data_IF_442066338462
#
_entry.id   IF_442066338462
#
_cell.length_a   1.000
_cell.length_b   1.000
_cell.length_c   1.000
_cell.angle_alpha   90.00
_cell.angle_beta   90.00
_cell.angle_gamma   90.00
#
_symmetry.space_group_name_H-M   'P 1'
#
loop_
_entity.id
_entity.type
_entity.pdbx_description
1 polymer ?
#
# COMPACT_ATOMS: atom_id res chain seq x y z
N UNK A 1 -19.64 -16.47 13.83
CA UNK A 1 -18.15 -16.77 13.34
C UNK A 1 -17.61 -17.12 11.85
N UNK A 2 -17.55 -16.72 11.24
CA UNK A 2 -17.28 -17.19 9.76
C UNK A 2 -15.72 -16.53 9.57
N UNK A 3 -14.58 -17.89 9.39
CA UNK A 3 -13.39 -17.86 9.32
C UNK A 3 -13.22 -17.73 7.95
N UNK A 4 -12.60 -16.30 7.43
CA UNK A 4 -12.46 -16.11 5.99
C UNK A 4 -11.01 -17.12 5.46
N UNK A 5 -11.18 -18.24 4.71
CA UNK A 5 -10.73 -18.88 4.51
C UNK A 5 -9.49 -18.13 2.89
N UNK A 6 -8.86 -17.71 3.72
CA UNK A 6 -7.97 -17.13 1.87
C UNK A 6 -7.50 -18.29 1.52
N UNK A 7 -7.40 -19.29 0.14
CA UNK A 7 -6.85 -20.08 -0.17
C UNK A 7 -5.64 -19.33 -1.26
N UNK A 8 -4.98 -19.40 -0.17
CA UNK A 8 -3.44 -19.83 -0.95
C UNK A 8 -2.81 -20.91 -1.73
N UNK A 9 -2.83 -20.23 -3.22
CA UNK A 9 -2.36 -21.41 -3.75
C UNK A 9 -0.80 -21.38 -4.14
N UNK A 10 -0.74 -22.63 -2.89
CA UNK A 10 1.18 -22.79 -3.41
C UNK A 10 1.51 -23.65 -4.47
N UNK A 11 2.27 -22.82 -5.38
CA UNK A 11 2.97 -23.33 -6.78
C UNK A 11 4.12 -23.93 -6.17
N UNK A 12 4.12 -25.27 -6.06
CA UNK A 12 5.70 -26.06 -5.76
C UNK A 12 6.46 -26.04 -6.85
N UNK A 13 7.35 -24.78 -7.28
CA UNK A 13 8.77 -25.59 -8.11
C UNK A 13 9.32 -25.86 -7.42
N UNK A 14 10.25 -26.84 -7.17
CA UNK A 14 11.34 -27.19 -6.84
C UNK A 14 12.77 -26.43 -7.50
N UNK A 15 13.13 -25.09 -6.57
CA UNK A 15 14.25 -24.65 -6.65
C UNK A 15 14.40 -24.66 -5.27
N UNK A 16 16.06 -24.84 -4.55
CA UNK A 16 16.48 -24.23 -3.21
C UNK A 16 15.89 -22.79 -2.80
N UNK A 17 14.60 -23.07 -2.19
CA UNK A 17 14.07 -22.06 -1.74
C UNK A 17 14.58 -21.19 -0.71
N UNK A 18 15.31 -19.83 -0.89
CA UNK A 18 15.39 -19.31 -0.33
C UNK A 18 13.71 -18.51 0.08
N UNK A 19 13.47 -18.07 1.34
CA UNK A 19 12.22 -17.89 1.91
C UNK A 19 12.17 -16.64 1.61
N UNK A 20 11.29 -15.89 0.34
CA UNK A 20 11.20 -14.96 -0.03
C UNK A 20 10.65 -13.76 1.13
N UNK A 21 11.60 -12.14 1.17
CA UNK A 21 11.68 -11.55 2.30
C UNK A 21 9.98 -10.92 1.37
N UNK A 22 9.26 -10.38 2.39
CA UNK A 22 8.17 -9.97 2.64
C UNK A 22 8.04 -8.90 3.63
N UNK A 23 8.09 -7.52 3.23
CA UNK A 23 7.80 -6.56 3.39
C UNK A 23 6.26 -6.17 3.17
N UNK A 24 5.35 -5.26 4.68
CA UNK A 24 4.16 -4.70 4.38
C UNK A 24 4.21 -3.13 4.57
N UNK A 25 4.50 -2.69 3.35
CA UNK A 25 4.90 -1.01 3.87
C UNK A 25 3.43 -0.56 3.17
N UNK A 26 2.33 0.62 4.02
CA UNK A 26 1.69 1.44 3.73
C UNK A 26 1.67 2.52 3.94
N UNK A 27 1.10 3.60 3.65
CA UNK A 27 0.51 4.76 4.33
C UNK A 27 -1.29 4.67 5.09
N UNK A 28 -1.56 5.00 6.00
CA UNK A 28 -2.55 5.46 6.39
C UNK A 28 -3.03 6.48 7.17
N UNK A 29 -3.81 8.01 6.47
CA UNK A 29 -3.99 8.94 7.31
C UNK A 29 -4.51 8.81 8.86
N UNK A 30 -5.69 7.76 8.94
CA UNK A 30 -7.02 7.80 9.70
C UNK A 30 -6.66 6.30 10.35
N UNK A 31 -5.68 5.73 10.11
CA UNK A 31 -5.31 4.29 10.94
C UNK A 31 -6.27 2.97 10.27
N UNK A 32 -7.53 3.39 9.16
CA UNK A 32 -7.82 2.51 8.85
C UNK A 32 -7.08 1.15 7.80
N UNK A 33 -6.17 2.24 6.70
CA UNK A 33 -5.02 1.11 6.07
C UNK A 33 -4.42 0.36 7.27
N UNK A 34 -4.16 1.43 8.26
CA UNK A 34 -2.77 0.76 9.34
C UNK A 34 -3.62 -0.96 9.83
N UNK A 35 -4.71 -0.79 10.06
CA UNK A 35 -5.39 -1.83 10.39
C UNK A 35 -5.30 -3.17 9.88
N UNK A 36 -5.26 -2.98 8.20
CA UNK A 36 -5.28 -4.15 7.48
C UNK A 36 -3.90 -4.78 7.64
N UNK A 37 -3.06 -3.43 7.20
CA UNK A 37 -1.83 -3.84 7.35
C UNK A 37 -1.41 -4.50 8.27
N UNK A 38 -1.11 -4.47 9.43
CA UNK A 38 -0.94 -4.69 10.99
C UNK A 38 -1.71 -6.75 10.71
N UNK A 39 -2.71 -6.34 9.95
CA UNK A 39 -3.70 -7.95 10.22
C UNK A 39 -2.52 -8.88 9.04
N UNK A 40 -2.51 -7.92 8.01
CA UNK A 40 -1.42 -8.69 6.74
C UNK A 40 -0.29 -9.29 7.17
N UNK A 41 0.41 -8.68 8.14
CA UNK A 41 1.55 -8.25 8.76
C UNK A 41 1.28 -9.44 9.61
N UNK A 42 0.72 -9.29 10.54
CA UNK A 42 0.67 -10.99 11.66
C UNK A 42 0.03 -12.25 10.83
N UNK A 43 -0.46 -12.28 9.77
CA UNK A 43 -0.74 -13.70 8.77
C UNK A 43 0.65 -13.88 7.93
N UNK A 44 1.47 -13.26 7.85
CA UNK A 44 2.58 -13.48 6.84
C UNK A 44 3.70 -13.87 7.62
N UNK A 45 3.58 -13.24 9.18
CA UNK A 45 4.78 -13.03 9.58
C UNK A 45 6.08 -11.97 8.88
N UNK A 46 5.39 -10.84 8.13
CA UNK A 46 6.33 -10.23 7.34
C UNK A 46 6.99 -8.96 8.30
N UNK A 47 8.28 -8.19 7.45
CA UNK A 47 8.21 -7.05 8.26
C UNK A 47 7.10 -5.66 7.96
N UNK A 48 7.29 -4.88 8.70
CA UNK A 48 6.03 -3.67 8.77
C UNK A 48 6.62 -2.33 8.49
N UNK A 49 6.60 -1.20 7.39
CA UNK A 49 6.55 -0.12 7.91
C UNK A 49 5.74 1.01 7.69
N UNK A 50 5.58 1.66 7.95
CA UNK A 50 4.71 3.10 7.54
C UNK A 50 5.47 3.90 6.83
N UNK A 51 4.90 4.44 5.94
CA UNK A 51 5.15 5.04 4.77
C UNK A 51 4.61 6.73 5.60
N UNK A 52 5.64 7.71 6.15
CA UNK A 52 5.30 9.07 7.02
C UNK A 52 5.22 9.96 5.95
N UNK A 53 4.33 10.92 6.06
CA UNK A 53 4.65 11.92 5.03
C UNK A 53 5.57 12.94 6.08
N UNK A 54 6.59 13.68 5.96
CA UNK A 54 7.50 14.88 6.45
C UNK A 54 6.28 15.45 7.22
N UNK A 55 5.40 16.11 6.64
CA UNK A 55 4.30 17.51 7.09
C UNK A 55 2.89 16.24 7.11
N UNK A 56 2.67 15.81 8.30
CA UNK A 56 1.31 15.06 7.72
C UNK A 56 -0.03 15.75 7.58
N UNK A 57 -0.73 14.74 7.39
CA UNK A 57 -2.07 15.91 6.93
C UNK A 57 -2.65 15.73 7.74
N UNK A 58 -2.86 17.10 8.53
CA UNK A 58 -3.67 17.97 9.80
C UNK A 58 -5.23 18.71 9.07
N UNK A 59 -6.38 18.32 10.50
CA UNK A 59 -7.36 19.23 10.45
C UNK A 59 -8.21 17.69 9.76
N UNK A 60 -9.62 18.40 9.23
CA UNK A 60 -10.20 17.58 9.07
C UNK A 60 -10.49 17.19 7.03
N UNK A 61 -11.42 16.54 7.15
CA UNK A 61 -11.65 15.67 5.87
C UNK A 61 -11.22 16.46 4.00
N UNK A 62 -11.73 17.83 4.83
CA UNK A 62 -11.84 19.16 4.14
C UNK A 62 -10.22 19.43 3.80
N UNK A 63 -10.06 19.37 4.70
CA UNK A 63 -8.41 20.48 4.41
C UNK A 63 -7.42 19.42 3.80
N UNK A 64 -7.94 18.01 3.74
CA UNK A 64 -7.01 16.80 3.64
C UNK A 64 -7.06 17.04 2.07
N UNK A 65 -8.54 16.97 1.58
CA UNK A 65 -8.55 17.44 0.18
C UNK A 65 -8.38 18.51 -0.47
N UNK A 66 -8.29 19.72 0.38
CA UNK A 66 -7.80 20.79 -0.55
C UNK A 66 -6.46 20.46 -0.67
N UNK A 67 -6.07 20.16 0.26
CA UNK A 67 -4.42 19.98 -0.34
C UNK A 67 -3.68 18.50 -1.01
N UNK A 68 -4.55 17.74 -1.03
CA UNK A 68 -4.43 16.98 -1.94
C UNK A 68 -4.69 16.91 -3.19
N UNK A 69 -5.74 18.43 -3.50
CA UNK A 69 -6.30 18.40 -4.80
C UNK A 69 -4.90 19.53 -5.13
N UNK A 70 -4.62 20.02 -4.41
CA UNK A 70 -3.27 21.34 -4.86
C UNK A 70 -2.13 20.75 -5.04
N UNK A 71 -1.82 19.49 -4.46
CA UNK A 71 -0.23 18.87 -4.43
C UNK A 71 -0.71 18.34 -6.02
N UNK A 72 -1.54 17.62 -6.18
CA UNK A 72 -2.17 17.29 -7.50
C UNK A 72 -2.22 18.16 -8.88
N UNK A 73 -2.65 18.99 -8.62
CA UNK A 73 -2.45 20.07 -9.42
C UNK A 73 -1.34 20.73 -9.93
N UNK A 74 -0.34 21.06 -9.06
CA UNK A 74 0.76 21.37 -9.26
C UNK A 74 1.67 20.57 -9.95
N UNK A 75 1.41 19.11 -9.47
CA UNK A 75 2.68 17.93 -9.42
C UNK A 75 3.53 18.20 -7.93
N UNK A 76 3.51 18.54 -7.44
CA UNK A 76 4.28 19.01 -6.02
C UNK A 76 3.59 17.93 -5.12
N UNK A 77 4.78 17.04 -4.71
CA UNK A 77 3.69 15.52 -4.24
C UNK A 77 4.63 15.54 -2.71
N UNK A 78 4.30 15.35 -1.82
CA UNK A 78 4.43 15.66 -0.43
C UNK A 78 5.75 14.72 -0.10
N UNK A 79 6.64 15.42 0.51
CA UNK A 79 7.77 15.06 0.90
C UNK A 79 7.64 13.53 2.15
N UNK A 80 8.23 12.81 1.80
CA UNK A 80 8.26 11.50 2.98
C UNK A 80 9.33 11.41 3.52
N UNK A 81 9.43 11.33 5.05
CA UNK A 81 10.23 10.35 6.31
C UNK A 81 10.97 9.16 5.43
N UNK A 82 12.25 9.74 5.45
CA UNK A 82 13.47 7.98 5.01
C UNK A 82 12.85 6.76 5.35
N UNK A 83 12.60 5.87 4.55
CA UNK A 83 12.37 4.11 4.83
C UNK A 83 13.65 3.94 5.91
N UNK A 84 13.11 3.37 7.13
CA UNK A 84 14.08 2.91 7.76
C UNK A 84 14.33 1.25 7.19
N UNK A 85 13.69 0.56 6.81
CA UNK A 85 14.35 -1.13 6.07
C UNK A 85 14.40 -0.72 4.53
N UNK A 86 15.50 -1.21 4.64
CA UNK A 86 16.21 -1.52 3.43
C UNK A 86 15.43 -2.28 2.43
N UNK A 87 14.84 -1.28 1.39
CA UNK A 87 14.39 -2.10 0.42
C UNK A 87 14.64 -3.22 -0.59
N UNK A 88 16.06 -3.44 -0.62
CA UNK A 88 16.77 -4.33 -1.58
C UNK A 88 16.72 -5.60 -0.75
N UNK A 89 16.55 -6.07 0.42
CA UNK A 89 16.34 -7.25 0.96
C UNK A 89 14.73 -7.50 0.67
N UNK A 90 13.67 -7.73 0.09
CA UNK A 90 12.95 -7.53 0.07
C UNK A 90 12.04 -8.49 -1.77
N UNK A 91 12.10 -8.88 -2.05
CA UNK A 91 11.61 -9.82 -2.74
C UNK A 91 9.88 -9.29 -3.34
N UNK A 92 9.25 -9.04 -2.10
CA UNK A 92 7.55 -9.61 -2.21
C UNK A 92 6.98 -7.64 -0.90
N UNK A 93 6.82 -6.79 -1.52
CA UNK A 93 5.83 -5.88 -0.96
C UNK A 93 4.56 -5.70 -1.32
N UNK A 94 3.86 -5.81 0.05
CA UNK A 94 2.59 -5.51 0.44
C UNK A 94 2.16 -4.07 0.35
N UNK A 95 1.81 -3.12 -0.62
CA UNK A 95 1.42 -1.97 -0.67
C UNK A 95 0.31 -1.67 -0.03
N UNK A 96 0.24 -1.43 0.84
CA UNK A 96 -0.90 -0.14 1.43
C UNK A 96 -1.23 1.02 1.15
N UNK A 97 -2.68 1.28 0.59
CA UNK A 97 -2.94 2.84 0.50
C UNK A 97 -4.02 2.94 0.72
N UNK A 98 -4.46 4.14 1.51
CA UNK A 98 -5.94 4.77 1.41
C UNK A 98 -6.34 4.83 -0.66
N UNK A 99 -7.45 4.71 -1.01
CA UNK A 99 -8.25 5.53 -2.45
C UNK A 99 -7.93 7.23 -1.81
N UNK A 100 -6.98 7.93 -2.50
CA UNK A 100 -7.60 9.45 -3.04
C UNK A 100 -7.98 9.46 -3.98
N UNK A 101 -8.96 10.53 -4.47
CA UNK A 101 -9.12 11.22 -5.65
C UNK A 101 -9.15 9.72 -7.12
N UNK A 102 -9.64 8.68 -6.53
CA UNK A 102 -9.79 7.63 -7.32
C UNK A 102 -8.20 6.69 -7.76
N UNK A 103 -7.41 6.87 -6.88
CA UNK A 103 -6.24 6.44 -7.44
C UNK A 103 -5.41 6.05 -5.74
N UNK A 104 -3.73 6.08 -5.29
CA UNK A 104 -3.62 5.77 -4.12
C UNK A 104 -3.43 6.95 -3.93
N UNK A 105 -3.14 7.59 -2.47
CA UNK A 105 -2.92 8.74 -2.06
C UNK A 105 -1.57 9.31 -2.40
N UNK A 106 -1.36 10.65 -1.97
CA UNK A 106 -0.19 11.50 -2.37
C UNK A 106 1.38 11.00 -1.77
N UNK A 107 1.06 11.01 -0.52
CA UNK A 107 2.62 9.90 -0.19
C UNK A 107 2.87 8.84 -0.86
N UNK A 108 2.60 8.19 -1.69
CA UNK A 108 2.90 7.00 -1.92
C UNK A 108 3.22 7.49 -3.51
N UNK A 109 2.28 8.49 -4.45
CA UNK A 109 3.53 8.71 -5.76
C UNK A 109 5.00 9.05 -5.24
N UNK A 110 5.56 9.70 -4.25
CA UNK A 110 6.65 10.04 -3.72
C UNK A 110 7.37 8.91 -3.49
N UNK A 111 6.70 8.23 -2.72
CA UNK A 111 7.61 6.68 -2.31
C UNK A 111 7.65 6.04 -3.70
N UNK A 112 7.24 6.10 -4.80
CA UNK A 112 7.32 5.26 -5.72
C UNK A 112 8.27 6.24 -6.66
N UNK A 113 8.28 7.64 -6.75
CA UNK A 113 9.10 7.90 -7.39
C UNK A 113 10.68 8.18 -6.57
N UNK A 114 11.09 7.85 -5.51
CA UNK A 114 12.11 7.53 -4.40
C UNK A 114 12.37 6.48 -4.36
N UNK A 115 12.30 5.16 -4.60
CA UNK A 115 12.20 3.71 -4.67
C UNK A 115 12.35 3.04 -5.44
N UNK A 116 13.15 1.94 -5.48
CA UNK A 116 13.46 1.01 -6.56
C UNK A 116 12.87 -0.06 -6.68
N UNK A 117 11.67 -0.40 -7.09
CA UNK A 117 10.80 -1.61 -7.12
C UNK A 117 11.54 -2.72 -8.12
N UNK A 118 11.82 -2.31 -9.48
CA UNK A 118 12.78 -3.33 -10.41
C UNK A 118 12.79 -4.64 -9.59
N UNK A 119 11.97 -5.59 -10.52
CA UNK A 119 12.15 -7.01 -9.93
C UNK A 119 11.44 -7.38 -8.88
N UNK A 120 10.38 -6.82 -8.20
CA UNK A 120 9.65 -7.09 -7.08
C UNK A 120 8.44 -7.58 -7.49
N UNK A 121 7.89 -8.61 -6.34
CA UNK A 121 6.41 -8.54 -6.74
C UNK A 121 5.47 -7.06 -5.80
N UNK A 122 4.62 -6.52 -6.22
CA UNK A 122 4.00 -6.10 -5.60
C UNK A 122 2.47 -6.71 -5.16
N UNK A 123 2.17 -6.38 -4.12
CA UNK A 123 0.82 -6.93 -3.88
C UNK A 123 -0.04 -5.62 -3.43
N UNK A 124 -0.77 -5.33 -3.80
CA UNK A 124 -1.38 -3.73 -3.47
C UNK A 124 -2.55 -4.54 -2.83
N UNK A 125 -3.20 -3.51 -2.06
CA UNK A 125 -3.86 -3.46 -1.01
C UNK A 125 -4.41 -1.98 -0.67
N UNK A 126 -5.48 -1.84 -0.63
CA UNK A 126 -6.16 -0.26 -0.45
C UNK A 126 -7.64 -0.42 0.09
N UNK A 127 -8.16 0.95 1.06
CA UNK A 127 -8.74 1.39 1.91
C UNK A 127 -9.70 1.74 0.84
N UNK A 128 -11.04 1.80 0.90
CA UNK A 128 -12.17 2.84 0.44
C UNK A 128 -13.51 3.17 0.45
N UNK A 129 -13.81 4.44 0.68
CA UNK A 129 -15.13 4.34 0.69
C UNK A 129 -16.09 3.81 -0.77
N UNK A 130 -15.62 4.50 -1.67
CA UNK A 130 -16.51 3.88 -3.13
C UNK A 130 -15.79 2.86 -3.99
N UNK A 131 -14.71 3.04 -3.98
CA UNK A 131 -13.85 1.97 -4.78
C UNK A 131 -12.16 2.56 -4.92
N UNK A 132 -11.72 2.23 -6.61
CA UNK A 132 -10.72 2.67 -6.69
C UNK A 132 -9.34 1.34 -6.49
N UNK A 133 -9.49 0.57 -6.64
CA UNK A 133 -8.91 -0.70 -6.71
C UNK A 133 -8.56 -0.77 -7.93
N UNK A 134 -8.97 -0.78 -9.31
CA UNK A 134 -8.61 -1.97 -10.32
C UNK A 134 -7.56 -0.03 -11.07
N UNK A 135 -8.37 1.02 -10.89
CA UNK A 135 -7.82 2.44 -11.31
C UNK A 135 -6.22 2.68 -10.62
N UNK A 136 -6.39 2.37 -9.22
CA UNK A 136 -4.83 2.28 -8.56
C UNK A 136 -3.77 1.59 -9.16
N UNK A 137 -4.53 0.31 -9.08
CA UNK A 137 -4.02 -0.93 -9.50
C UNK A 137 -3.41 -0.88 -11.13
N UNK A 138 -3.87 -0.20 -11.81
CA UNK A 138 -3.47 0.40 -13.53
C UNK A 138 -2.28 1.49 -12.96
N UNK A 139 -2.51 2.30 -12.37
CA UNK A 139 -1.77 3.30 -12.35
C UNK A 139 -0.41 2.52 -11.64
N UNK A 140 -0.52 1.89 -10.84
CA UNK A 140 0.70 1.24 -10.55
C UNK A 140 1.77 0.55 -11.35
N UNK A 141 0.86 -0.38 -11.83
CA UNK A 141 1.74 -0.98 -13.29
C UNK A 141 2.30 -0.35 -14.46
N UNK A 142 0.96 1.49 -14.23
CA UNK A 142 1.85 2.27 -15.22
C UNK A 142 3.24 2.96 -14.74
N UNK A 143 3.15 3.18 -13.48
CA UNK A 143 4.31 3.78 -12.33
C UNK A 143 5.57 2.93 -12.39
N UNK A 144 5.52 1.63 -12.21
CA UNK A 144 6.50 0.70 -12.12
C UNK A 144 6.13 -0.32 -12.90
N UNK A 145 6.57 -0.32 -14.34
CA UNK A 145 7.11 -1.08 -15.90
C UNK A 145 7.53 -2.12 -15.33
N UNK A 146 8.89 -2.09 -14.44
CA UNK A 146 9.58 -3.15 -14.48
C UNK A 146 9.60 -4.08 -13.25
N UNK A 147 8.74 -3.91 -11.84
CA UNK A 147 7.73 -4.58 -10.92
C UNK A 147 6.97 -5.60 -11.54
N UNK A 148 6.56 -6.32 -10.87
CA UNK A 148 5.92 -7.47 -10.88
C UNK A 148 3.92 -7.25 -10.45
N UNK A 149 3.26 -6.53 -11.06
CA UNK A 149 1.72 -6.10 -9.82
C UNK A 149 1.14 -7.46 -9.80
N UNK A 150 0.88 -7.80 -8.68
CA UNK A 150 -0.62 -9.17 -8.96
C UNK A 150 -1.53 -8.43 -8.36
N UNK A 151 -2.64 -9.48 -8.33
CA UNK A 151 -3.63 -8.84 -8.11
C UNK A 151 -4.18 -8.45 -6.29
N UNK A 152 -4.45 -7.14 -6.81
CA UNK A 152 -5.13 -6.45 -5.28
C UNK A 152 -6.00 -6.64 -4.72
N UNK A 153 -6.13 -6.44 -3.25
CA UNK A 153 -7.45 -6.48 -2.16
C UNK A 153 -8.00 -5.05 -2.17
N UNK A 154 -8.85 -4.92 -2.23
CA UNK A 154 -9.49 -3.87 -1.59
C UNK A 154 -10.59 -3.85 -0.66
N UNK A 155 -11.11 -3.20 0.59
CA UNK A 155 -11.60 -3.46 2.01
C UNK A 155 -12.28 -2.03 1.68
N UNK A 156 -13.74 -2.03 1.91
CA UNK A 156 -14.35 -0.52 2.65
C UNK A 156 -14.46 -0.40 3.81
N UNK A 157 -13.59 1.03 3.73
CA UNK A 157 -13.61 1.72 5.07
C UNK A 157 -14.30 1.41 6.59
N UNK A 158 -15.69 1.28 5.49
CA UNK A 158 -17.14 0.76 6.83
C UNK A 158 -16.84 -0.84 7.31
N UNK A 159 -16.15 -1.51 6.63
CA UNK A 159 -15.95 -2.75 6.82
C UNK A 159 -15.09 -2.92 8.10
N UNK A 160 -13.85 -2.26 7.96
CA UNK A 160 -12.78 -2.36 8.42
C UNK A 160 -12.94 -1.80 10.08
N UNK A 161 -13.61 -0.78 10.29
CA UNK A 161 -14.60 -0.36 11.77
C UNK A 161 -14.83 -1.17 12.25
N UNK A 162 -15.72 -2.21 11.63
CA UNK A 162 -16.45 -3.30 12.42
C UNK A 162 -15.97 -4.60 12.80
N UNK A 163 -14.81 -4.59 12.14
CA UNK A 163 -13.80 -5.94 12.46
C UNK A 163 -12.44 -5.44 13.91
N UNK A 164 -12.75 -4.38 14.40
CA UNK A 164 -12.05 -3.86 15.66
C UNK A 164 -12.85 -3.76 16.56
#
# INVERSE_FOLDING_TARGET
>A
MRKLFLSLAIMTGIATSYAQQKLVLYYSENGTTKTVAEEIQKQLGADIEAVEAVEPYTGDFQATIQRGNKERANGQWPAIKPLKKDMSKYDVIFLGYPIWFGTYANPIVTLLNGQDFAGKTIVPFCTFGSGGLNTSTANLKKALPKAKIAQGYGVRTARVAKAA
#
